data_IF_879474557796
#
_entry.id   IF_879474557796
#
_cell.length_a   1.000
_cell.length_b   1.000
_cell.length_c   1.000
_cell.angle_alpha   90.00
_cell.angle_beta   90.00
_cell.angle_gamma   90.00
#
_symmetry.space_group_name_H-M   'P 1'
#
loop_
_entity.id
_entity.type
_entity.pdbx_description
1 polymer ?
#
# COMPACT_ATOMS: atom_id res chain seq x y z
N UNK A 1 -34.74 -11.38 34.93
CA UNK A 1 -34.02 -11.38 33.91
C UNK A 1 -33.56 -9.78 33.44
N UNK A 2 -32.25 -10.16 33.33
CA UNK A 2 -31.10 -9.20 33.33
C UNK A 2 -30.76 -8.29 32.50
N UNK A 3 -31.31 -7.72 31.81
CA UNK A 3 -30.65 -6.94 30.66
C UNK A 3 -29.40 -6.66 30.42
N UNK A 4 -28.47 -7.70 30.00
CA UNK A 4 -26.88 -7.77 29.47
C UNK A 4 -26.87 -6.29 28.86
N UNK A 5 -26.25 -5.69 29.47
CA UNK A 5 -25.69 -3.89 28.51
C UNK A 5 -24.36 -4.67 28.14
N UNK A 6 -24.83 -4.76 26.63
CA UNK A 6 -23.75 -5.14 25.86
C UNK A 6 -22.71 -3.26 25.60
N UNK A 7 -21.17 -3.97 26.31
CA UNK A 7 -19.96 -3.16 26.45
C UNK A 7 -20.50 -1.81 25.12
N UNK A 8 -21.07 -0.64 25.34
CA UNK A 8 -20.99 0.48 24.56
C UNK A 8 -20.14 0.64 23.14
N UNK A 9 -20.24 1.03 22.20
CA UNK A 9 -19.29 1.22 21.55
C UNK A 9 -18.21 2.20 21.45
N UNK A 10 -18.27 3.00 22.78
CA UNK A 10 -17.13 3.89 23.20
C UNK A 10 -16.56 2.85 23.52
N UNK A 11 -16.48 1.72 24.51
CA UNK A 11 -15.76 0.95 25.09
C UNK A 11 -15.03 -0.06 24.76
N UNK A 12 -15.22 -0.28 22.80
CA UNK A 12 -14.81 -1.02 22.30
C UNK A 12 -13.28 0.16 21.16
N UNK A 13 -13.46 0.82 21.04
CA UNK A 13 -12.57 2.15 20.90
C UNK A 13 -11.89 2.58 21.96
N UNK A 14 -12.05 2.64 23.09
CA UNK A 14 -10.91 2.42 24.25
C UNK A 14 -9.95 1.31 24.52
N UNK A 15 -10.89 -0.02 24.22
CA UNK A 15 -10.11 -0.93 24.36
C UNK A 15 -8.86 -1.23 23.07
N UNK A 16 -9.22 -0.79 21.98
CA UNK A 16 -8.15 -0.64 20.84
C UNK A 16 -7.05 0.66 21.30
N UNK A 17 -7.54 1.79 21.63
CA UNK A 17 -6.84 2.92 22.24
C UNK A 17 -5.78 2.58 23.28
N UNK A 18 -6.13 1.69 24.24
CA UNK A 18 -5.15 0.80 25.11
C UNK A 18 -4.04 -0.10 24.74
N UNK A 19 -5.05 -0.83 23.57
CA UNK A 19 -3.90 -1.86 22.77
C UNK A 19 -2.75 -0.91 21.56
N UNK A 20 -3.28 0.00 21.45
CA UNK A 20 -2.40 0.62 21.08
C UNK A 20 -1.10 1.57 21.68
N UNK A 21 -1.58 2.79 22.78
CA UNK A 21 -0.84 2.89 23.71
C UNK A 21 0.29 1.69 24.43
N UNK A 22 -0.40 0.45 24.61
CA UNK A 22 0.77 -0.95 24.88
C UNK A 22 1.86 -1.02 24.13
N UNK A 23 1.21 -1.16 22.09
CA UNK A 23 1.84 -1.32 21.77
C UNK A 23 1.86 -2.69 20.89
N UNK A 24 0.40 -3.26 21.41
CA UNK A 24 -0.12 -4.01 20.71
C UNK A 24 -1.11 -4.07 19.54
N UNK A 25 0.13 -3.94 18.48
CA UNK A 25 -0.96 -3.67 16.81
C UNK A 25 -1.67 -4.38 16.64
N UNK A 26 -0.79 -6.11 16.43
CA UNK A 26 -1.14 -7.41 15.94
C UNK A 26 -2.49 -7.34 16.26
N UNK A 27 -2.81 -7.36 17.70
CA UNK A 27 -3.48 -7.56 18.40
C UNK A 27 -4.78 -6.72 18.27
N UNK A 28 -4.67 -5.46 18.07
CA UNK A 28 -5.60 -4.34 17.92
C UNK A 28 -5.80 -4.45 16.80
N UNK A 29 -5.38 -4.73 15.71
CA UNK A 29 -5.95 -5.10 14.27
C UNK A 29 -6.55 -6.05 14.14
N UNK A 30 -6.79 -7.23 15.03
CA UNK A 30 -7.50 -8.59 14.65
C UNK A 30 -8.77 -8.34 15.44
N UNK A 31 -8.88 -7.46 17.20
CA UNK A 31 -9.55 -6.99 17.30
C UNK A 31 -10.52 -5.91 17.33
N UNK A 32 -10.00 -4.93 16.55
CA UNK A 32 -10.98 -4.17 15.53
C UNK A 32 -11.53 -4.29 14.38
N UNK A 33 -10.88 -5.28 13.66
CA UNK A 33 -11.31 -5.96 12.20
C UNK A 33 -12.74 -6.41 12.31
N UNK A 34 -13.48 -6.77 13.22
CA UNK A 34 -14.56 -7.38 13.30
C UNK A 34 -15.84 -6.53 13.68
N UNK A 35 -15.27 -5.43 14.49
CA UNK A 35 -16.08 -4.49 14.71
C UNK A 35 -17.30 -4.12 13.65
N UNK A 36 -18.60 -4.44 13.93
CA UNK A 36 -19.58 -3.75 13.19
C UNK A 36 -19.29 -1.68 12.91
N UNK A 37 -19.84 -1.88 11.57
CA UNK A 37 -19.92 0.03 11.56
C UNK A 37 -21.28 0.44 11.32
N UNK A 38 -21.67 0.75 12.83
CA UNK A 38 -23.09 0.97 12.89
C UNK A 38 -23.73 2.59 12.75
N UNK A 39 -22.24 3.34 13.06
CA UNK A 39 -22.31 5.04 12.20
C UNK A 39 -21.07 5.08 11.92
N UNK A 40 -20.91 6.69 10.67
CA UNK A 40 -19.70 6.90 10.51
C UNK A 40 -18.99 7.50 11.37
N UNK A 41 -18.95 8.04 12.22
CA UNK A 41 -18.23 8.48 13.46
C UNK A 41 -17.07 7.59 13.99
N UNK A 42 -18.02 5.83 14.45
CA UNK A 42 -17.63 4.66 14.93
C UNK A 42 -16.64 4.32 13.44
N UNK A 43 -16.97 4.10 12.30
CA UNK A 43 -16.49 3.83 10.99
C UNK A 43 -15.19 4.66 11.08
N UNK A 44 -15.48 5.82 11.13
CA UNK A 44 -14.30 6.95 10.86
C UNK A 44 -13.22 6.12 12.07
N UNK A 45 -13.21 6.35 13.05
CA UNK A 45 -12.13 6.27 14.27
C UNK A 45 -12.02 4.51 14.40
N UNK A 46 -12.77 3.48 13.87
CA UNK A 46 -11.63 1.94 13.50
C UNK A 46 -10.70 2.06 12.41
N UNK A 47 -11.39 2.56 11.02
CA UNK A 47 -10.50 3.18 9.92
C UNK A 47 -9.06 3.65 10.28
N UNK A 48 -9.11 4.51 11.58
CA UNK A 48 -7.31 5.47 11.65
C UNK A 48 -6.75 4.03 12.46
N UNK A 49 -7.76 3.55 13.41
CA UNK A 49 -6.83 2.50 14.59
C UNK A 49 -6.45 1.14 13.71
N UNK A 50 -6.92 0.80 12.81
CA UNK A 50 -6.91 0.22 11.99
C UNK A 50 -5.74 0.47 10.90
N UNK A 51 -5.41 0.91 10.44
CA UNK A 51 -4.64 2.09 9.65
C UNK A 51 -3.22 1.84 10.50
N UNK A 52 -3.16 2.87 11.88
CA UNK A 52 -1.84 2.86 12.56
C UNK A 52 -1.45 1.39 12.91
N UNK A 53 -2.60 0.24 13.68
CA UNK A 53 -2.23 -0.85 14.08
C UNK A 53 -0.95 -1.62 12.70
N UNK A 54 -2.01 -1.77 11.36
CA UNK A 54 -1.31 -2.40 10.29
C UNK A 54 0.03 -1.85 9.92
N UNK A 55 0.39 -0.61 9.58
CA UNK A 55 1.39 0.02 9.73
C UNK A 55 2.00 -0.23 10.64
N UNK A 56 2.04 0.24 12.20
CA UNK A 56 3.25 -0.46 12.98
C UNK A 56 3.44 -2.06 12.97
N UNK A 57 2.69 -2.76 12.48
CA UNK A 57 2.65 -4.18 12.58
C UNK A 57 3.65 -4.62 11.35
N UNK A 58 3.23 -3.64 10.44
CA UNK A 58 4.17 -3.68 9.17
C UNK A 58 5.80 -3.27 9.43
N UNK A 59 5.75 -2.57 10.42
CA UNK A 59 7.24 -1.39 10.98
C UNK A 59 7.77 -2.16 11.80
N UNK A 60 7.16 -3.59 12.08
CA UNK A 60 8.28 -4.71 13.60
C UNK A 60 8.60 -6.01 12.20
N UNK A 61 7.62 -6.00 11.25
CA UNK A 61 8.19 -7.02 10.06
C UNK A 61 9.83 -6.40 9.76
N UNK A 62 10.69 -7.42 9.52
CA UNK A 62 12.32 -7.17 8.88
C UNK A 62 12.46 -7.88 7.77
N UNK A 63 13.25 -7.19 6.97
CA UNK A 63 13.74 -7.84 5.34
C UNK A 63 15.18 -8.24 5.26
N UNK A 64 15.81 -8.85 4.65
CA UNK A 64 17.09 -8.93 4.52
C UNK A 64 17.52 -7.70 4.53
N UNK A 65 18.98 -7.65 5.16
CA UNK A 65 19.48 -6.60 6.06
C UNK A 65 19.28 -5.84 7.06
N UNK A 66 17.94 -6.12 7.63
CA UNK A 66 17.74 -6.10 8.63
C UNK A 66 16.31 -4.49 8.24
N UNK A 67 15.80 -4.59 6.25
CA UNK A 67 15.50 -3.09 6.46
C UNK A 67 14.18 -3.63 6.36
N UNK A 68 13.09 -2.33 6.78
CA UNK A 68 11.30 -2.26 6.96
C UNK A 68 10.98 -2.55 5.23
N UNK A 69 9.73 -3.21 5.34
CA UNK A 69 8.68 -3.82 4.43
C UNK A 69 8.70 -2.85 4.18
N UNK A 70 8.44 -1.22 3.33
CA UNK A 70 7.79 -0.31 2.69
C UNK A 70 6.79 -0.38 1.89
N UNK A 71 6.60 -1.51 1.42
CA UNK A 71 4.93 -1.57 0.81
C UNK A 71 4.38 -2.33 1.71
N UNK A 72 4.77 -3.03 2.51
CA UNK A 72 3.71 -3.69 3.46
C UNK A 72 3.17 -2.15 4.50
N UNK A 73 4.09 -1.38 4.73
CA UNK A 73 3.91 0.08 5.56
C UNK A 73 3.04 0.58 5.13
N UNK A 74 3.26 0.93 3.50
CA UNK A 74 2.34 1.57 3.01
C UNK A 74 0.82 0.68 2.16
N UNK A 75 0.77 -0.66 3.29
CA UNK A 75 -0.48 -1.38 2.91
C UNK A 75 -0.48 -1.80 1.76
N UNK A 76 0.43 -1.93 1.03
CA UNK A 76 0.92 -2.22 -0.60
C UNK A 76 1.25 -3.47 -1.17
N UNK A 77 0.85 -4.64 -1.85
CA UNK A 77 1.82 -5.67 -2.29
C UNK A 77 2.52 -5.29 -3.07
N UNK A 78 3.78 -5.27 -3.43
CA UNK A 78 5.21 -5.60 -4.09
C UNK A 78 4.92 -5.70 -6.00
N UNK A 79 3.95 -6.67 -5.80
CA UNK A 79 2.95 -6.80 -7.15
C UNK A 79 2.57 -5.91 -7.75
N UNK A 80 1.43 -5.28 -6.78
CA UNK A 80 0.35 -4.64 -7.52
C UNK A 80 0.98 -3.17 -7.79
N UNK A 81 2.14 -2.42 -6.73
CA UNK A 81 2.67 -1.59 -7.21
C UNK A 81 3.82 -1.57 -8.66
N UNK A 82 4.18 -2.68 -8.78
CA UNK A 82 5.14 -2.98 -9.79
C UNK A 82 4.21 -2.41 -11.28
N UNK A 83 2.91 -3.33 -11.28
CA UNK A 83 2.40 -3.04 -12.28
C UNK A 83 1.43 -1.20 -12.82
N UNK A 84 0.99 -0.48 -11.27
CA UNK A 84 0.67 0.44 -11.53
C UNK A 84 1.87 1.57 -10.57
N UNK A 85 1.79 2.21 -11.54
CA UNK A 85 3.16 3.15 -11.14
C UNK A 85 2.11 4.36 -10.48
N UNK A 86 1.30 4.71 -10.55
CA UNK A 86 0.75 5.99 -9.53
C UNK A 86 -0.07 5.17 -8.20
N UNK A 87 0.08 3.75 -7.83
CA UNK A 87 -0.56 3.08 -6.73
C UNK A 87 0.18 3.40 -5.38
N UNK A 88 1.39 3.99 -5.72
CA UNK A 88 2.44 4.45 -4.21
C UNK A 88 2.05 5.91 -3.92
N UNK A 89 1.83 6.70 -4.44
CA UNK A 89 1.08 8.27 -4.42
C UNK A 89 -0.61 7.71 -3.97
N UNK A 90 -0.61 7.74 -4.59
CA UNK A 90 -2.15 7.32 -4.14
C UNK A 90 -2.85 6.73 -3.01
N UNK A 91 -2.20 5.35 -2.49
CA UNK A 91 -2.14 5.26 -1.38
C UNK A 91 -1.34 6.09 -0.14
N UNK A 92 -0.12 6.97 -0.62
CA UNK A 92 0.29 7.39 0.25
C UNK A 92 -0.32 8.74 0.40
N UNK A 93 -1.20 9.34 -0.35
CA UNK A 93 -2.21 10.51 0.01
C UNK A 93 -3.39 9.96 1.00
N UNK A 94 -3.63 8.65 0.16
CA UNK A 94 -5.00 8.37 1.40
C UNK A 94 -4.38 8.30 2.76
N UNK A 95 -3.56 7.73 3.34
CA UNK A 95 -2.86 7.69 4.41
C UNK A 95 -2.40 8.48 5.53
N UNK A 96 -2.10 9.43 4.28
CA UNK A 96 -1.23 10.73 5.17
C UNK A 96 -2.83 11.57 5.60
N UNK A 97 -4.17 11.68 4.80
CA UNK A 97 -5.09 12.12 5.22
C UNK A 97 -5.77 11.59 6.34
N UNK A 98 -5.86 9.68 5.83
CA UNK A 98 -6.44 9.23 7.59
C UNK A 98 -5.60 9.12 8.75
N UNK A 99 -4.16 9.34 8.72
CA UNK A 99 -3.33 9.33 9.69
C UNK A 99 -3.01 10.70 10.22
N UNK A 100 -3.87 12.21 9.65
CA UNK A 100 -3.96 13.32 9.67
C UNK A 100 -3.47 13.09 11.50
N UNK A 101 -2.40 13.71 12.09
CA UNK A 101 -2.62 14.27 13.68
C UNK A 101 -3.46 15.64 13.61
N UNK A 102 -3.78 16.28 12.60
CA UNK A 102 -4.49 17.60 13.32
C UNK A 102 -6.06 17.07 13.71
N UNK A 103 -6.48 16.30 12.99
CA UNK A 103 -7.80 15.52 13.43
C UNK A 103 -8.55 15.20 14.24
N UNK A 104 -9.67 15.69 14.58
CA UNK A 104 -10.43 16.09 15.91
C UNK A 104 -10.11 14.46 16.90
N UNK A 105 -10.24 13.16 16.32
CA UNK A 105 -9.27 12.03 16.80
C UNK A 105 -8.35 11.49 17.12
N UNK A 106 -7.62 12.00 18.12
CA UNK A 106 -6.17 11.55 18.32
C UNK A 106 -6.16 10.09 18.77
N UNK A 107 -5.43 9.38 18.22
CA UNK A 107 -5.27 8.11 18.80
C UNK A 107 -3.55 8.06 18.72
N UNK A 108 -3.20 6.77 19.73
CA UNK A 108 -1.98 7.04 20.49
C UNK A 108 -0.94 6.18 18.66
N UNK A 109 0.43 6.63 19.18
CA UNK A 109 0.99 6.46 17.97
C UNK A 109 0.99 6.65 16.53
N UNK A 110 -0.42 7.90 16.02
CA UNK A 110 -0.76 8.29 15.03
C UNK A 110 0.25 9.11 14.08
N UNK A 111 1.01 10.21 15.33
CA UNK A 111 2.28 11.07 14.91
C UNK A 111 3.40 9.67 14.06
N UNK A 112 3.92 8.77 14.97
CA UNK A 112 5.03 7.53 14.59
C UNK A 112 4.47 6.92 13.43
N UNK A 113 3.41 6.06 13.23
CA UNK A 113 2.67 5.47 11.50
C UNK A 113 2.92 6.70 10.67
N UNK A 114 2.65 8.01 11.04
CA UNK A 114 2.19 9.29 9.68
C UNK A 114 3.80 9.15 8.97
N UNK A 115 4.78 9.08 10.36
CA UNK A 115 5.98 9.42 9.88
C UNK A 115 6.88 8.02 8.97
N UNK A 116 6.18 7.20 9.46
CA UNK A 116 6.78 5.75 8.72
C UNK A 116 6.45 5.78 7.48
N UNK A 117 5.06 6.16 7.48
CA UNK A 117 4.31 6.24 5.88
C UNK A 117 5.41 7.17 5.09
N UNK A 118 5.63 8.25 5.74
CA UNK A 118 5.87 9.17 4.50
C UNK A 118 7.36 8.89 4.64
N UNK A 119 8.20 8.26 5.53
CA UNK A 119 9.46 7.91 4.88
C UNK A 119 9.69 6.66 3.85
N UNK A 120 8.11 5.74 4.30
CA UNK A 120 8.34 4.60 2.86
C UNK A 120 7.93 5.20 1.74
N UNK A 121 7.22 6.14 1.52
CA UNK A 121 6.82 6.94 0.42
C UNK A 121 7.98 7.83 -0.26
N UNK A 122 9.04 8.47 0.71
CA UNK A 122 10.28 8.88 0.03
C UNK A 122 11.07 8.12 -0.71
N UNK A 123 11.20 6.48 -0.08
CA UNK A 123 11.90 5.61 -0.77
C UNK A 123 11.32 5.14 -2.09
N UNK A 124 10.27 4.73 -1.67
CA UNK A 124 9.68 4.38 -2.92
C UNK A 124 9.02 5.31 -4.27
N UNK A 125 8.67 6.37 -3.98
CA UNK A 125 8.40 7.41 -4.92
C UNK A 125 9.39 7.67 -5.99
N UNK A 126 11.00 7.95 -5.63
CA UNK A 126 11.57 8.12 -6.18
C UNK A 126 12.30 6.72 -7.18
N UNK A 127 12.34 6.91 -8.42
CA UNK A 127 12.98 5.63 -9.01
C UNK A 127 14.53 4.75 -8.33
N UNK A 128 15.56 5.66 -8.41
CA UNK A 128 16.67 5.29 -8.11
C UNK A 128 16.74 4.83 -6.21
N UNK A 129 15.99 5.64 -5.92
CA UNK A 129 16.04 4.98 -4.58
C UNK A 129 14.82 3.86 -4.19
N UNK A 130 14.17 3.73 -4.67
CA UNK A 130 13.36 2.10 -4.54
C UNK A 130 14.23 0.98 -5.34
N UNK A 131 15.18 1.46 -6.46
CA UNK A 131 15.93 0.54 -7.30
C UNK A 131 17.27 0.15 -6.58
N UNK A 132 17.57 1.04 -5.64
CA UNK A 132 18.72 0.76 -4.04
C UNK A 132 17.92 -0.01 -3.64
N UNK A 133 16.54 0.39 -3.11
CA UNK A 133 16.06 -0.10 -1.64
C UNK A 133 15.74 -2.35 -2.53
N UNK A 134 15.41 -2.12 -3.72
CA UNK A 134 15.11 -3.34 -4.27
C UNK A 134 16.58 -4.38 -4.07
N UNK A 135 17.64 -3.61 -4.64
CA UNK A 135 18.90 -4.80 -4.82
C UNK A 135 19.42 -5.14 -3.31
N UNK A 136 19.08 -4.22 -1.99
CA UNK A 136 19.37 -4.03 -0.71
C UNK A 136 18.41 -5.26 0.04
N UNK A 137 17.67 -5.59 -0.59
CA UNK A 137 16.52 -6.54 -0.42
C UNK A 137 16.20 -7.73 -1.02
N UNK A 138 16.72 -7.77 -1.75
CA UNK A 138 17.09 -8.75 -2.92
C UNK A 138 15.89 -9.39 -4.06
N UNK A 139 15.16 -7.58 -3.93
CA UNK A 139 13.87 -8.07 -4.44
C UNK A 139 14.16 -7.52 -5.90
N UNK A 140 13.84 -8.27 -6.69
CA UNK A 140 13.92 -8.38 -8.31
C UNK A 140 12.44 -8.67 -8.56
N UNK A 141 11.84 -7.06 -9.36
CA UNK A 141 10.17 -7.22 -9.88
C UNK A 141 9.97 -7.87 -10.66
N UNK A 142 9.20 -8.77 -10.59
CA UNK A 142 8.99 -9.53 -11.83
C UNK A 142 8.35 -9.13 -12.77
N UNK A 143 9.48 -8.69 -14.07
CA UNK A 143 9.18 -7.73 -15.01
C UNK A 143 8.35 -9.18 -15.62
N UNK A 144 6.56 -8.25 -15.17
CA UNK A 144 5.25 -8.64 -15.99
C UNK A 144 6.02 -8.27 -17.35
N UNK A 145 5.48 -8.86 -17.95
CA UNK A 145 5.70 -8.59 -19.57
C UNK A 145 4.44 -9.05 -20.36
N UNK A 146 4.25 -7.86 -21.73
CA UNK A 146 3.05 -7.80 -22.78
C UNK A 146 3.65 -8.11 -23.91
N UNK A 147 2.75 -9.05 -24.54
CA UNK A 147 3.38 -8.96 -26.01
C UNK A 147 2.50 -7.82 -26.90
N UNK A 148 2.94 -7.56 -27.79
CA UNK A 148 2.00 -6.24 -28.43
C UNK A 148 2.72 -6.52 -30.39
N UNK A 149 1.62 -6.30 -31.21
CA UNK A 149 2.03 -6.24 -32.40
C UNK A 149 2.12 -4.98 -32.97
N UNK A 150 3.33 -4.79 -34.38
CA UNK A 150 3.06 -3.70 -34.40
C UNK A 150 2.42 -3.41 -35.97
N UNK A 151 1.68 -2.83 -36.19
CA UNK A 151 0.58 -2.68 -36.78
C UNK A 151 0.81 -2.58 -38.31
N UNK A 152 1.88 -2.21 -38.34
CA UNK A 152 2.71 -1.71 -39.78
C UNK A 152 3.47 -2.76 -40.71
N UNK A 153 3.98 -3.98 -39.74
CA UNK A 153 4.85 -4.64 -40.55
C UNK A 153 4.30 -6.44 -39.49
N UNK A 154 3.59 -6.22 -38.65
CA UNK A 154 2.85 -7.64 -37.56
C UNK A 154 3.74 -8.26 -37.26
N UNK A 155 5.28 -7.85 -37.30
CA UNK A 155 6.03 -8.69 -36.03
C UNK A 155 5.44 -8.38 -34.78
N UNK A 156 5.43 -9.40 -33.80
CA UNK A 156 5.28 -9.53 -32.22
C UNK A 156 6.59 -8.81 -31.52
N UNK A 157 6.54 -8.40 -30.59
CA UNK A 157 7.39 -8.15 -29.73
C UNK A 157 6.57 -8.54 -28.19
N UNK A 158 7.99 -9.01 -27.45
CA UNK A 158 7.53 -8.72 -25.55
C UNK A 158 8.06 -7.63 -25.06
N UNK A 159 7.47 -6.76 -24.37
CA UNK A 159 7.71 -5.71 -23.83
C UNK A 159 7.57 -6.01 -21.93
N UNK A 160 8.71 -5.41 -21.04
CA UNK A 160 8.00 -5.28 -19.85
C UNK A 160 6.73 -4.42 -20.01
N UNK A 161 5.77 -4.99 -18.95
CA UNK A 161 4.78 -3.93 -18.27
C UNK A 161 4.78 -2.46 -18.70
N UNK A 162 5.33 -1.90 -18.03
CA UNK A 162 6.66 -0.74 -17.83
C UNK A 162 6.01 0.46 -19.14
N UNK A 163 6.13 -0.59 -19.99
CA UNK A 163 5.78 0.33 -21.88
C UNK A 163 4.87 0.11 -22.39
N UNK A 164 3.76 -0.24 -21.67
CA UNK A 164 1.66 -1.00 -22.10
C UNK A 164 1.80 0.88 -22.62
N UNK A 165 0.94 1.10 -23.70
CA UNK A 165 0.33 2.48 -23.78
C UNK A 165 1.35 3.45 -24.60
N UNK A 166 2.98 2.87 -24.39
CA UNK A 166 3.94 4.05 -24.72
C UNK A 166 3.86 4.18 -26.05
N UNK A 167 4.38 4.73 -26.74
CA UNK A 167 5.15 5.21 -28.20
C UNK A 167 6.65 4.16 -28.23
N UNK A 168 6.69 3.40 -28.91
CA UNK A 168 8.01 2.56 -29.22
C UNK A 168 8.13 2.74 -30.93
N UNK A 169 9.48 2.47 -30.94
CA UNK A 169 9.82 2.61 -32.16
C UNK A 169 9.98 0.94 -32.96
N UNK A 170 9.42 0.15 -34.09
CA UNK A 170 9.40 -0.86 -34.23
C UNK A 170 10.76 -0.86 -35.02
N UNK A 171 11.56 -2.39 -34.18
CA UNK A 171 13.01 -2.61 -34.16
C UNK A 171 12.87 -3.21 -36.05
N UNK A 172 11.28 -3.62 -36.44
CA UNK A 172 11.66 -4.29 -37.88
C UNK A 172 11.69 -3.48 -38.88
N UNK A 173 10.46 -2.74 -38.57
CA UNK A 173 10.13 -1.56 -39.84
C UNK A 173 10.19 -0.36 -39.17
N UNK A 174 11.35 0.39 -38.16
CA UNK A 174 11.42 1.58 -38.25
C UNK A 174 10.70 2.42 -37.59
N UNK A 175 9.14 2.30 -37.97
CA UNK A 175 7.73 3.15 -37.44
C UNK A 175 7.68 2.83 -36.38
N UNK A 176 7.02 4.19 -35.68
CA UNK A 176 6.34 4.28 -34.39
C UNK A 176 5.34 3.82 -33.95
N UNK A 177 4.59 3.01 -33.08
CA UNK A 177 3.66 2.71 -32.76
C UNK A 177 3.03 2.62 -31.17
N UNK A 178 2.09 2.05 -30.70
CA UNK A 178 1.89 2.39 -29.44
C UNK A 178 2.03 0.67 -29.29
N UNK A 179 2.47 0.31 -28.11
CA UNK A 179 2.62 -0.51 -27.50
C UNK A 179 1.12 -1.23 -26.63
N UNK A 180 -0.04 -1.95 -27.83
CA UNK A 180 -1.23 -2.49 -26.68
C UNK A 180 -0.78 -4.10 -26.43
N UNK A 181 -1.55 -4.36 -25.30
CA UNK A 181 -1.59 -5.29 -24.78
C UNK A 181 -2.49 -6.15 -25.54
N UNK A 182 -1.65 -7.33 -26.31
CA UNK A 182 -2.53 -8.50 -27.35
C UNK A 182 -3.40 -9.37 -26.03
N UNK A 183 -4.87 -9.38 -26.03
CA UNK A 183 -5.66 -10.20 -25.28
C UNK A 183 -5.78 -11.67 -26.30
N UNK A 184 -4.75 -12.93 -26.19
CA UNK A 184 -4.98 -14.00 -26.99
C UNK A 184 -6.19 -14.08 -25.90
N UNK A 185 -7.44 -14.58 -26.76
CA UNK A 185 -8.39 -15.46 -26.43
C UNK A 185 -8.38 -16.86 -26.49
#
# INVERSE_FOLDING_TARGET
MDTLKEPGSENLIAVCTTMLAYRRFSTCCDFATPIPRPDPSISASLDKIIAIANVLSAVERRLPNNLPDYYSILMLRREDAAHDRDLVTRQFKKLALLLDPTAATKFPSSDEALTCVQEAWHVLSDSKRRDLYHAQIGYQPTNATFWTACPYCWNLFEYETKYEDCTLLCQSCGKTFTAWRLQLR
#
